data_IF_999068811848
#
_entry.id   IF_999068811848
#
_cell.length_a   1.000
_cell.length_b   1.000
_cell.length_c   1.000
_cell.angle_alpha   90.00
_cell.angle_beta   90.00
_cell.angle_gamma   90.00
#
_symmetry.space_group_name_H-M   'P 1'
#
loop_
_entity.id
_entity.type
_entity.pdbx_description
1 polymer ?
#
# COMPACT_ATOMS: atom_id res chain seq x y z
N UNK A 1 -13.79 4.09 0.08
CA UNK A 1 -12.71 3.99 -1.14
C UNK A 1 -12.36 2.48 -1.38
N UNK A 2 -12.74 2.21 -3.02
CA UNK A 2 -12.36 1.17 -3.28
C UNK A 2 -11.12 1.04 -3.67
N UNK A 3 -10.35 2.01 -4.18
CA UNK A 3 -9.06 1.71 -5.19
C UNK A 3 -8.74 3.53 -4.56
N UNK A 4 -7.02 3.01 -3.94
CA UNK A 4 -6.09 4.58 -4.43
C UNK A 4 -4.64 4.13 -4.68
N UNK A 5 -4.01 5.19 -4.91
CA UNK A 5 -3.13 5.40 -5.77
C UNK A 5 -1.57 5.91 -4.65
N UNK A 6 -0.36 5.06 -4.91
CA UNK A 6 0.95 6.10 -4.29
C UNK A 6 1.46 6.72 -5.91
N UNK A 7 1.65 7.82 -4.99
CA UNK A 7 2.72 8.07 -6.51
C UNK A 7 4.13 8.78 -5.96
N UNK A 8 5.62 8.18 -6.13
CA UNK A 8 6.17 8.67 -5.73
C UNK A 8 7.26 8.69 -6.74
N UNK A 9 8.63 9.01 -6.03
CA UNK A 9 10.16 8.57 -6.46
C UNK A 9 10.58 7.34 -6.59
N UNK A 10 11.37 6.29 -7.51
CA UNK A 10 11.35 4.87 -8.02
C UNK A 10 11.76 4.34 -6.55
N UNK A 11 12.94 4.79 -5.81
CA UNK A 11 13.31 4.69 -4.68
C UNK A 11 12.23 4.45 -3.50
N UNK A 12 11.69 5.26 -3.29
CA UNK A 12 10.88 5.56 -2.31
C UNK A 12 9.70 4.00 -2.73
N UNK A 13 9.22 4.05 -4.16
CA UNK A 13 8.55 3.07 -4.33
C UNK A 13 8.84 1.48 -3.80
N UNK A 14 10.63 1.55 -4.42
CA UNK A 14 11.05 0.26 -4.17
C UNK A 14 10.84 -0.44 -2.58
N UNK A 15 11.06 0.62 -1.78
CA UNK A 15 11.20 0.62 -0.08
C UNK A 15 9.74 0.19 -0.03
N UNK A 16 8.77 0.82 -0.58
CA UNK A 16 7.24 0.10 -0.05
C UNK A 16 6.97 -1.30 -0.54
N UNK A 17 7.76 -1.46 -1.57
CA UNK A 17 7.57 -2.74 -2.25
C UNK A 17 7.91 -4.04 -1.23
N UNK A 18 9.54 -3.31 -1.40
CA UNK A 18 9.92 -4.50 0.07
C UNK A 18 9.43 -4.42 1.33
N UNK A 19 8.57 -3.57 1.73
CA UNK A 19 8.33 -3.64 2.95
C UNK A 19 7.04 -4.28 3.00
N UNK A 20 6.20 -4.34 1.27
CA UNK A 20 5.10 -4.94 1.35
C UNK A 20 5.27 -6.46 1.48
N UNK A 21 6.20 -6.83 0.77
CA UNK A 21 6.55 -8.39 0.41
C UNK A 21 7.21 -8.96 1.57
N UNK A 22 8.48 -8.20 2.33
CA UNK A 22 8.72 -8.29 3.48
C UNK A 22 8.62 -8.57 5.10
N UNK A 23 7.98 -6.85 5.03
CA UNK A 23 7.72 -6.23 6.33
C UNK A 23 6.47 -7.28 7.35
N UNK A 24 6.62 -7.07 8.29
CA UNK A 24 4.72 -7.72 8.94
C UNK A 24 3.85 -6.78 8.26
N UNK A 25 3.88 -5.41 8.63
CA UNK A 25 3.19 -4.72 8.02
C UNK A 25 2.02 -5.07 6.77
N UNK A 26 3.60 -5.21 5.73
CA UNK A 26 3.15 -5.49 4.43
C UNK A 26 2.41 -6.56 4.56
N UNK A 27 2.99 -7.89 5.18
CA UNK A 27 1.89 -8.99 5.18
C UNK A 27 0.50 -8.57 5.87
N UNK A 28 0.37 -7.84 6.76
CA UNK A 28 -0.76 -7.82 7.11
C UNK A 28 -1.50 -7.25 6.34
N UNK A 29 -1.03 -6.50 5.75
CA UNK A 29 -1.92 -5.36 4.73
C UNK A 29 -1.97 -6.31 3.15
N UNK A 30 -1.57 -7.12 2.95
CA UNK A 30 -1.68 -8.57 1.53
C UNK A 30 -2.90 -8.92 1.86
N UNK A 31 -3.15 -9.25 3.41
CA UNK A 31 -4.27 -9.84 3.53
C UNK A 31 -5.78 -8.95 3.11
N UNK A 32 -6.02 -7.64 3.37
CA UNK A 32 -6.98 -7.35 3.37
C UNK A 32 -6.84 -6.04 1.41
N UNK A 33 -6.19 -6.08 0.72
CA UNK A 33 -5.68 -5.51 -0.18
C UNK A 33 -4.73 -6.26 -1.36
N UNK A 34 -5.34 -6.08 -2.41
CA UNK A 34 -4.55 -6.49 -3.44
C UNK A 34 -3.42 -4.67 -3.73
N UNK A 35 -2.28 -5.62 -4.74
CA UNK A 35 -1.84 -3.97 -4.93
C UNK A 35 -0.88 -4.28 -6.13
N UNK A 36 -0.56 -3.45 -7.59
CA UNK A 36 -0.01 -3.61 -8.38
C UNK A 36 1.00 -2.34 -8.59
N UNK A 37 2.17 -2.17 -9.26
CA UNK A 37 2.85 -1.40 -9.31
C UNK A 37 2.60 -1.10 -11.29
N UNK A 38 2.56 0.03 -11.65
CA UNK A 38 2.98 0.82 -12.57
C UNK A 38 3.91 1.87 -12.55
N UNK A 39 5.31 1.81 -13.25
CA UNK A 39 6.20 2.62 -13.07
C UNK A 39 6.91 3.17 -11.59
N UNK A 40 6.16 4.21 -11.71
CA UNK A 40 6.37 5.03 -10.20
C UNK A 40 5.26 5.42 -9.31
N UNK A 41 4.21 4.54 -9.51
CA UNK A 41 3.06 4.47 -8.60
C UNK A 41 2.23 2.79 -8.47
N UNK A 42 1.88 2.85 -7.22
CA UNK A 42 1.54 1.68 -6.34
C UNK A 42 0.16 1.72 -6.71
N UNK A 43 -0.65 1.13 -7.26
CA UNK A 43 -2.45 1.08 -6.88
C UNK A 43 -2.61 0.24 -6.09
N UNK A 44 -3.78 0.69 -5.27
CA UNK A 44 -3.84 -0.48 -4.24
C UNK A 44 -5.76 -0.54 -4.29
N UNK A 45 -6.01 -1.78 -4.21
CA UNK A 45 -7.95 -2.70 -4.03
C UNK A 45 -7.82 -3.21 -3.10
N UNK A 46 -8.81 -2.61 -2.31
CA UNK A 46 -9.38 -3.47 -1.31
C UNK A 46 -10.57 -4.92 -1.52
N UNK A 47 -9.76 -5.68 -1.27
CA UNK A 47 -10.40 -7.35 -1.55
C UNK A 47 -11.84 -7.36 -1.08
N UNK A 48 -12.62 -8.09 -1.95
CA UNK A 48 -14.42 -8.26 -2.10
C UNK A 48 -14.45 -8.51 -0.16
N UNK A 49 -15.48 -8.14 0.47
CA UNK A 49 -15.92 -8.07 1.97
C UNK A 49 -14.79 -7.85 3.03
N UNK A 50 -14.14 -7.25 2.53
CA UNK A 50 -12.64 -6.52 3.74
C UNK A 50 -13.00 -5.48 3.94
N UNK A 51 -13.02 -4.19 4.97
CA UNK A 51 -12.70 -3.26 5.20
C UNK A 51 -11.72 -2.72 5.85
N UNK A 52 -11.09 -1.46 5.23
CA UNK A 52 -9.77 -0.96 5.84
C UNK A 52 -9.92 -1.03 7.21
N UNK A 53 -8.74 -1.18 7.52
CA UNK A 53 -8.67 -1.44 8.80
C UNK A 53 -7.87 0.37 9.00
N UNK A 54 -7.81 0.85 10.21
CA UNK A 54 -7.06 2.04 10.36
C UNK A 54 -5.39 1.96 10.42
N UNK A 55 -4.95 1.08 11.18
CA UNK A 55 -3.36 1.07 11.30
C UNK A 55 -2.98 0.81 9.86
N UNK A 56 -3.75 0.53 8.49
CA UNK A 56 -3.35 0.34 7.27
C UNK A 56 -3.53 1.50 6.91
N UNK A 57 -4.40 2.31 6.83
CA UNK A 57 -4.73 3.65 6.80
C UNK A 57 -3.71 4.24 7.33
N UNK A 58 -3.41 4.84 7.98
CA UNK A 58 -2.04 5.69 9.05
C UNK A 58 -0.93 5.33 8.47
N UNK A 59 -0.72 3.68 8.14
CA UNK A 59 0.69 3.43 7.42
C UNK A 59 0.81 4.40 6.26
N UNK A 60 -0.39 4.24 5.75
CA UNK A 60 -0.61 4.79 4.20
C UNK A 60 -0.35 6.39 4.10
N UNK A 61 -0.75 7.19 5.25
CA UNK A 61 -0.64 8.53 5.44
C UNK A 61 0.47 8.79 5.33
N UNK A 62 1.40 8.06 6.35
CA UNK A 62 2.49 8.40 6.68
C UNK A 62 3.51 8.67 5.52
N UNK A 63 3.27 7.58 4.19
CA UNK A 63 4.19 7.26 3.34
C UNK A 63 3.58 8.23 2.05
N UNK A 64 2.18 9.11 2.54
CA UNK A 64 1.89 9.99 1.55
C UNK A 64 1.98 11.15 1.66
N UNK A 65 2.91 11.69 2.70
CA UNK A 65 2.69 12.93 3.38
C UNK A 65 4.22 13.69 2.97
N UNK A 66 4.66 12.81 1.99
CA UNK A 66 6.10 13.95 1.02
C UNK A 66 5.80 14.11 -0.26
#
# INVERSE_FOLDING_TARGET
MREFKISQQTDVIDDIISHLENGVMGLTMAEDWHYRREGNIIYFSLKEGRVPRLDVILWFGYLTNN
#
